data_IF_180957205946
#
_entry.id   IF_180957205946
#
_cell.length_a   1.000
_cell.length_b   1.000
_cell.length_c   1.000
_cell.angle_alpha   90.00
_cell.angle_beta   90.00
_cell.angle_gamma   90.00
#
_symmetry.space_group_name_H-M   'P 1'
#
loop_
_entity.id
_entity.type
_entity.pdbx_description
1 polymer ?
#
# COMPACT_ATOMS: atom_id res chain seq x y z
N UNK A 1 1.81 -67.56 40.75
CA UNK A 1 1.41 -66.65 39.68
C UNK A 1 0.71 -65.39 40.36
N UNK A 2 2.03 -64.98 40.78
CA UNK A 2 1.28 -63.59 41.15
C UNK A 2 2.64 -62.68 41.77
N UNK A 3 3.56 -62.68 40.68
CA UNK A 3 4.65 -61.60 40.64
C UNK A 3 5.00 -60.95 39.56
N UNK A 4 4.32 -60.22 38.57
CA UNK A 4 4.62 -59.97 37.82
C UNK A 4 3.73 -58.35 36.96
N UNK A 5 3.51 -57.39 38.23
CA UNK A 5 2.74 -56.27 37.75
C UNK A 5 3.44 -54.98 38.81
N UNK A 6 4.78 -54.75 39.08
CA UNK A 6 4.95 -53.78 40.46
C UNK A 6 6.50 -52.82 39.47
N UNK A 7 7.22 -53.32 38.07
CA UNK A 7 7.71 -52.66 37.50
C UNK A 7 7.32 -51.63 36.67
N UNK A 8 6.17 -51.40 36.31
CA UNK A 8 5.84 -50.39 35.23
C UNK A 8 5.49 -48.82 35.46
N UNK A 9 5.29 -48.88 36.91
CA UNK A 9 4.95 -47.58 37.34
C UNK A 9 6.10 -46.53 37.73
N UNK A 10 7.30 -46.74 37.43
CA UNK A 10 8.30 -46.01 38.35
C UNK A 10 8.81 -45.42 37.07
N UNK A 11 8.95 -45.61 35.87
CA UNK A 11 9.49 -45.03 34.97
C UNK A 11 9.01 -43.60 33.49
N UNK A 12 7.39 -43.55 34.44
CA UNK A 12 6.33 -42.36 33.60
C UNK A 12 6.76 -40.96 34.71
N UNK A 13 7.14 -40.98 35.98
CA UNK A 13 7.73 -39.55 36.30
C UNK A 13 9.17 -38.98 36.38
N UNK A 14 9.98 -39.30 35.62
CA UNK A 14 11.39 -39.19 35.22
C UNK A 14 11.75 -38.24 33.81
N UNK A 15 10.37 -38.33 32.95
CA UNK A 15 9.98 -37.61 31.97
C UNK A 15 9.55 -36.23 31.83
N UNK A 16 9.24 -35.67 33.11
CA UNK A 16 8.37 -33.84 32.97
C UNK A 16 9.65 -33.13 33.11
N UNK A 17 10.53 -33.14 33.74
CA UNK A 17 12.40 -32.13 33.88
C UNK A 17 13.11 -32.06 32.76
N UNK A 18 12.41 -32.38 31.31
CA UNK A 18 13.38 -32.10 30.50
C UNK A 18 13.30 -31.22 29.32
N UNK A 19 11.86 -30.18 29.46
CA UNK A 19 11.91 -29.34 28.45
C UNK A 19 11.60 -28.05 29.25
N UNK A 20 12.29 -27.51 30.63
CA UNK A 20 12.86 -26.53 30.76
C UNK A 20 13.71 -25.91 30.07
N UNK A 21 12.95 -25.22 28.92
CA UNK A 21 13.72 -24.81 27.63
C UNK A 21 14.69 -23.48 28.62
N UNK A 22 16.30 -23.35 27.95
CA UNK A 22 16.75 -22.53 28.46
C UNK A 22 16.44 -21.76 27.99
N UNK A 23 15.66 -20.69 29.04
CA UNK A 23 15.33 -19.41 29.04
C UNK A 23 16.34 -18.09 27.74
N UNK A 24 16.33 -17.37 26.75
CA UNK A 24 17.25 -16.29 26.61
C UNK A 24 18.02 -15.62 27.91
N UNK A 25 18.83 -14.86 27.38
CA UNK A 25 19.41 -14.25 28.58
C UNK A 25 18.44 -12.65 28.24
N UNK A 26 18.35 -12.46 27.54
CA UNK A 26 16.72 -11.45 27.37
C UNK A 26 15.34 -11.81 28.06
N UNK A 27 15.32 -12.96 27.43
CA UNK A 27 13.82 -13.36 28.71
C UNK A 27 13.70 -13.11 30.43
N UNK A 28 15.50 -13.54 30.85
CA UNK A 28 15.86 -13.87 32.20
C UNK A 28 16.08 -12.23 32.38
N UNK A 29 16.58 -11.22 31.54
CA UNK A 29 16.72 -9.63 31.57
C UNK A 29 14.81 -9.37 31.83
N UNK A 30 14.26 -9.54 31.23
CA UNK A 30 12.72 -8.74 31.17
C UNK A 30 12.27 -9.32 32.60
N UNK A 31 12.69 -10.08 32.90
CA UNK A 31 11.99 -10.64 34.54
C UNK A 31 12.28 -10.25 35.75
N UNK A 32 13.87 -9.70 35.52
CA UNK A 32 14.24 -8.97 37.15
C UNK A 32 13.74 -7.71 36.54
N UNK A 33 13.55 -7.33 35.43
CA UNK A 33 13.54 -5.42 35.38
C UNK A 33 12.37 -5.06 35.98
N UNK A 34 12.35 -3.45 37.01
CA UNK A 34 11.22 -2.85 37.61
C UNK A 34 10.83 -2.35 36.56
N UNK A 35 9.61 -2.48 36.47
CA UNK A 35 8.67 -1.49 35.68
C UNK A 35 7.84 -0.79 36.54
N UNK A 36 7.44 0.42 35.34
CA UNK A 36 6.78 1.64 36.56
C UNK A 36 5.50 1.91 35.46
N UNK A 37 4.19 1.51 35.91
CA UNK A 37 3.29 1.89 35.06
C UNK A 37 3.10 3.27 34.32
N UNK A 38 2.87 3.15 32.76
CA UNK A 38 3.23 4.54 32.10
C UNK A 38 1.73 3.62 31.11
N UNK A 39 1.10 5.26 30.36
CA UNK A 39 -0.13 5.12 29.43
C UNK A 39 0.93 5.63 28.06
N UNK A 40 1.37 5.33 27.10
CA UNK A 40 1.63 6.46 25.87
C UNK A 40 1.89 5.19 24.53
N UNK A 41 1.67 6.01 23.48
CA UNK A 41 1.77 4.84 22.00
C UNK A 41 2.82 5.55 20.90
N UNK A 42 3.61 4.40 20.83
CA UNK A 42 5.16 4.13 19.86
C UNK A 42 3.97 3.45 19.23
N UNK A 43 5.52 3.70 17.66
CA UNK A 43 6.13 3.22 17.05
C UNK A 43 6.82 2.21 16.97
N UNK A 44 6.56 1.17 16.15
CA UNK A 44 8.11 -0.22 15.92
C UNK A 44 8.89 0.72 14.46
N UNK A 45 10.34 1.04 15.67
CA UNK A 45 10.92 1.56 14.16
C UNK A 45 11.94 1.09 13.86
N UNK A 46 12.51 -0.52 14.01
CA UNK A 46 13.12 -1.47 13.65
C UNK A 46 12.86 -2.54 12.19
N UNK A 47 13.09 -2.46 11.61
CA UNK A 47 13.48 -2.75 10.17
C UNK A 47 13.27 -4.37 10.35
N UNK A 48 14.47 -5.10 11.05
CA UNK A 48 14.46 -6.70 10.87
C UNK A 48 13.27 -6.94 10.94
N UNK A 49 12.92 -7.72 10.16
CA UNK A 49 11.70 -8.96 10.39
C UNK A 49 12.11 -9.84 11.54
N UNK A 50 11.91 -9.48 13.02
CA UNK A 50 12.00 -10.43 14.01
C UNK A 50 11.00 -11.31 14.35
N UNK A 51 11.48 -12.69 14.85
CA UNK A 51 10.50 -13.62 15.58
C UNK A 51 9.12 -12.89 16.20
N UNK A 52 9.40 -11.58 16.62
CA UNK A 52 8.55 -11.11 17.64
C UNK A 52 7.43 -10.68 16.39
N UNK A 53 6.20 -10.87 16.57
CA UNK A 53 5.20 -10.04 15.70
C UNK A 53 4.86 -8.93 15.13
N UNK A 54 5.80 -8.01 15.94
CA UNK A 54 5.28 -6.59 15.13
C UNK A 54 6.36 -6.58 14.15
N UNK A 55 5.35 -5.38 13.05
CA UNK A 55 5.88 -4.70 11.95
C UNK A 55 6.51 -3.12 11.89
N UNK A 56 7.13 -3.33 10.82
CA UNK A 56 8.13 -1.86 11.01
C UNK A 56 6.93 -0.75 10.63
N UNK A 57 6.70 0.54 11.51
CA UNK A 57 5.62 1.45 11.13
C UNK A 57 4.67 0.94 12.15
N UNK A 58 4.41 -0.32 12.89
CA UNK A 58 3.14 -0.75 13.80
C UNK A 58 2.90 0.61 15.08
N UNK A 59 1.91 0.69 15.10
CA UNK A 59 1.65 1.22 16.42
C UNK A 59 1.62 0.21 17.58
N UNK A 60 2.23 0.46 18.69
CA UNK A 60 1.88 -0.13 19.99
C UNK A 60 1.64 0.71 21.04
N UNK A 61 0.64 0.15 21.84
CA UNK A 61 0.46 0.80 23.27
C UNK A 61 0.82 -0.09 24.29
N UNK A 62 1.82 0.73 25.11
CA UNK A 62 2.83 0.73 26.34
C UNK A 62 2.18 0.82 27.75
N UNK A 63 2.18 -0.03 28.64
CA UNK A 63 1.42 -0.03 29.55
C UNK A 63 2.73 -0.16 30.97
N UNK A 64 3.91 -0.44 30.74
CA UNK A 64 4.60 -0.01 31.83
C UNK A 64 6.50 0.46 31.04
N UNK A 65 6.86 0.92 31.50
CA UNK A 65 8.28 1.61 31.39
C UNK A 65 9.37 1.20 32.43
N UNK A 66 10.16 -0.15 31.85
CA UNK A 66 11.74 -0.24 32.77
C UNK A 66 12.55 0.35 32.28
N UNK A 67 13.85 -0.39 32.59
CA UNK A 67 15.12 0.67 31.87
C UNK A 67 15.53 0.35 30.57
N UNK A 68 15.19 -0.74 30.07
CA UNK A 68 15.81 -1.41 28.44
C UNK A 68 14.35 -1.69 28.10
N UNK A 69 13.50 -2.02 28.29
CA UNK A 69 12.24 -2.79 27.67
C UNK A 69 10.99 -1.75 27.75
N UNK A 70 9.86 -2.11 27.13
CA UNK A 70 8.79 -1.73 27.97
C UNK A 70 7.54 -2.62 27.74
N UNK A 71 6.98 -2.85 28.45
CA UNK A 71 5.68 -4.00 28.30
C UNK A 71 4.14 -3.18 27.25
N UNK A 72 4.04 -3.83 26.65
CA UNK A 72 2.90 -3.42 25.82
C UNK A 72 1.46 -4.07 26.47
N UNK A 73 0.29 -3.36 26.15
CA UNK A 73 -0.94 -3.45 26.16
C UNK A 73 -1.19 -4.85 26.43
N UNK A 74 -0.72 -5.95 25.44
CA UNK A 74 -0.99 -7.32 25.04
C UNK A 74 -0.04 -7.99 26.08
N UNK A 75 1.09 -7.24 26.76
CA UNK A 75 1.67 -8.03 28.03
C UNK A 75 3.33 -8.38 27.55
N UNK A 76 3.59 -8.52 25.81
CA UNK A 76 4.76 -8.11 25.43
C UNK A 76 5.79 -7.36 26.21
N UNK A 77 7.70 -7.66 25.97
CA UNK A 77 8.18 -6.63 25.90
C UNK A 77 8.92 -6.09 24.44
N UNK A 78 8.87 -5.11 24.40
CA UNK A 78 10.28 -4.55 23.31
C UNK A 78 10.85 -3.63 23.68
N UNK A 79 12.08 -3.91 23.00
CA UNK A 79 13.91 -3.00 23.04
C UNK A 79 12.98 -1.50 23.23
N UNK A 80 13.20 -0.45 24.27
CA UNK A 80 13.66 0.89 23.65
C UNK A 80 13.67 1.37 22.59
N UNK A 81 14.76 0.75 22.49
CA UNK A 81 15.53 1.46 21.02
C UNK A 81 14.92 1.34 19.75
N UNK A 82 14.44 -0.12 19.93
CA UNK A 82 13.51 -0.30 18.75
C UNK A 82 12.19 0.11 18.44
N UNK A 83 11.47 1.18 19.04
CA UNK A 83 10.26 2.20 19.07
C UNK A 83 10.49 3.46 19.41
N UNK A 84 9.67 4.22 18.64
CA UNK A 84 9.95 5.65 19.17
C UNK A 84 8.52 6.69 18.58
N UNK A 85 8.44 7.93 19.02
CA UNK A 85 7.58 8.62 18.49
C UNK A 85 7.15 8.80 16.93
N UNK A 86 5.79 9.22 16.44
CA UNK A 86 5.95 9.47 15.20
C UNK A 86 6.72 9.98 14.41
N UNK A 87 7.97 10.90 15.21
CA UNK A 87 8.77 12.04 14.13
C UNK A 87 9.77 11.07 14.14
N UNK A 88 10.12 10.12 15.57
CA UNK A 88 11.32 9.67 14.89
C UNK A 88 10.66 8.00 13.69
N UNK A 89 9.73 7.82 13.96
CA UNK A 89 9.49 7.21 12.76
C UNK A 89 9.86 7.48 11.58
N UNK A 90 8.77 8.61 11.10
CA UNK A 90 8.92 9.62 9.63
C UNK A 90 10.76 9.79 9.52
N UNK A 91 11.69 9.81 10.71
CA UNK A 91 13.44 9.67 10.14
C UNK A 91 13.58 8.34 9.50
N UNK A 92 13.25 6.97 10.36
CA UNK A 92 13.83 5.72 9.87
C UNK A 92 13.41 5.48 8.43
N UNK A 93 12.60 5.98 7.80
CA UNK A 93 12.47 5.78 6.33
C UNK A 93 13.25 6.57 5.26
N UNK A 94 14.01 6.01 4.72
CA UNK A 94 14.99 6.34 4.11
C UNK A 94 14.61 6.63 2.61
N UNK A 95 15.08 7.52 1.43
CA UNK A 95 14.75 7.31 0.12
C UNK A 95 15.11 6.27 -0.84
N UNK A 96 16.18 5.02 -0.05
CA UNK A 96 16.45 3.67 -0.44
C UNK A 96 15.37 2.53 0.09
N UNK A 97 14.18 3.02 1.48
CA UNK A 97 13.22 2.67 1.92
C UNK A 97 11.93 2.29 1.22
N UNK A 98 11.94 3.50 0.07
CA UNK A 98 10.95 4.94 -0.78
C UNK A 98 10.89 3.97 -1.99
N UNK A 99 12.04 3.12 -2.12
CA UNK A 99 12.12 2.66 -3.73
C UNK A 99 12.15 0.84 -3.60
N UNK A 100 12.26 0.42 -2.17
CA UNK A 100 12.79 -1.07 -1.92
C UNK A 100 10.78 -2.13 -2.62
N UNK A 101 10.99 -3.05 -3.22
CA UNK A 101 10.12 -3.44 -3.44
C UNK A 101 10.16 -4.70 -2.57
N UNK A 102 8.45 -5.74 -2.78
CA UNK A 102 7.86 -6.83 -1.98
C UNK A 102 8.59 -7.79 -3.00
N UNK A 103 9.37 -8.74 -2.76
CA UNK A 103 10.06 -9.79 -3.63
C UNK A 103 9.01 -11.19 -3.30
N UNK A 104 8.41 -11.46 -4.45
CA UNK A 104 7.37 -12.68 -4.40
C UNK A 104 8.21 -14.09 -3.44
N UNK A 105 9.69 -13.72 -4.84
CA UNK A 105 10.97 -14.82 -4.43
C UNK A 105 12.43 -14.65 -3.89
N UNK A 106 12.23 -13.69 -2.61
CA UNK A 106 13.42 -13.29 -1.46
C UNK A 106 14.50 -12.47 -2.45
N UNK A 107 14.20 -11.88 -3.57
CA UNK A 107 14.71 -11.13 -4.44
C UNK A 107 14.86 -9.73 -4.66
N UNK A 108 15.08 -8.52 -4.04
CA UNK A 108 14.83 -7.11 -4.46
C UNK A 108 15.24 -6.82 -5.40
N UNK A 109 14.69 -6.73 -6.49
CA UNK A 109 14.85 -5.64 -7.72
C UNK A 109 15.20 -4.15 -7.83
N UNK A 110 15.83 -3.75 -8.38
CA UNK A 110 16.10 -2.14 -8.55
C UNK A 110 15.39 -1.20 -9.45
N UNK A 111 14.02 -2.06 -9.82
CA UNK A 111 13.28 -1.25 -10.84
C UNK A 111 12.59 -0.09 -10.64
N UNK A 112 12.31 -0.21 -9.43
CA UNK A 112 11.48 1.49 -9.20
C UNK A 112 12.54 2.88 -8.57
N UNK A 113 13.89 1.66 -8.06
CA UNK A 113 15.07 3.34 -8.05
C UNK A 113 15.55 3.47 -9.81
N UNK A 114 15.63 2.26 -10.70
CA UNK A 114 15.79 2.49 -11.35
C UNK A 114 15.27 4.02 -12.55
N UNK A 115 13.91 3.96 -12.81
CA UNK A 115 13.06 5.17 -13.21
C UNK A 115 12.12 5.62 -12.43
N UNK A 116 12.30 5.90 -10.92
CA UNK A 116 12.22 6.92 -10.53
C UNK A 116 12.49 7.12 -9.19
N UNK A 117 12.46 8.76 -9.12
CA UNK A 117 13.06 9.26 -7.70
C UNK A 117 11.89 9.38 -6.58
N UNK A 118 12.21 8.87 -5.53
CA UNK A 118 10.76 9.27 -4.59
C UNK A 118 12.24 9.54 -3.20
N UNK A 119 10.81 10.77 -2.95
CA UNK A 119 11.85 11.77 -1.99
C UNK A 119 10.40 11.61 -0.62
N UNK A 120 10.75 11.73 0.92
CA UNK A 120 9.93 12.22 1.88
C UNK A 120 9.81 13.64 1.67
N UNK A 121 8.82 14.40 1.87
CA UNK A 121 8.69 15.74 1.86
C UNK A 121 7.78 16.07 2.94
N UNK A 122 7.89 17.22 2.90
CA UNK A 122 7.10 18.26 4.42
C UNK A 122 5.37 18.52 4.09
N UNK A 123 4.58 18.72 4.93
CA UNK A 123 3.60 18.82 4.46
C UNK A 123 3.24 20.39 3.83
N UNK A 124 4.04 21.38 4.29
CA UNK A 124 4.31 22.86 3.84
C UNK A 124 4.10 22.28 1.80
N UNK A 125 5.84 21.71 1.71
CA UNK A 125 6.11 21.45 0.04
C UNK A 125 4.51 20.65 -0.63
N UNK A 126 3.79 19.68 0.01
CA UNK A 126 3.04 19.12 -0.51
C UNK A 126 1.71 20.41 -0.98
N UNK A 127 1.37 20.82 0.12
CA UNK A 127 0.45 22.10 -0.04
C UNK A 127 1.15 23.32 -1.08
N UNK A 128 2.52 23.26 -1.29
CA UNK A 128 2.43 24.58 -2.33
C UNK A 128 2.35 23.60 -4.05
N UNK A 129 3.08 22.75 -3.56
CA UNK A 129 2.54 22.16 -5.18
C UNK A 129 1.08 21.30 -5.37
N UNK A 130 0.31 21.84 -4.44
CA UNK A 130 -0.97 21.71 -4.60
C UNK A 130 -1.64 22.63 -5.27
N UNK A 131 -1.18 23.79 -5.00
CA UNK A 131 -1.19 25.71 -5.93
C UNK A 131 -1.45 25.16 -7.07
N UNK A 132 -0.15 24.27 -7.66
CA UNK A 132 0.45 23.84 -8.93
C UNK A 132 -0.14 22.98 -9.61
N UNK A 133 -1.35 22.35 -9.02
CA UNK A 133 -1.75 20.85 -9.72
C UNK A 133 -1.89 21.21 -10.87
N UNK A 134 -1.59 19.89 -11.66
CA UNK A 134 -2.49 19.50 -13.65
C UNK A 134 -3.41 18.74 -13.42
N UNK A 135 -4.28 19.04 -14.34
CA UNK A 135 -5.83 18.11 -14.47
C UNK A 135 -5.43 18.08 -15.92
N UNK A 136 -5.61 16.88 -16.20
CA UNK A 136 -5.56 16.39 -17.36
C UNK A 136 -6.43 15.55 -17.71
N UNK A 137 -7.73 15.11 -16.77
CA UNK A 137 -8.82 15.07 -16.87
C UNK A 137 -10.02 16.08 -17.43
N UNK A 138 -11.13 15.76 -17.89
CA UNK A 138 -12.03 16.59 -18.39
C UNK A 138 -13.52 15.72 -17.36
N UNK A 139 -14.17 15.96 -16.21
CA UNK A 139 -14.89 15.25 -15.86
C UNK A 139 -15.98 15.70 -16.41
N UNK A 140 -16.59 15.32 -17.34
CA UNK A 140 -18.05 15.66 -18.11
C UNK A 140 -18.79 14.54 -18.23
N UNK A 141 -18.71 13.95 -16.92
CA UNK A 141 -19.80 12.55 -16.59
C UNK A 141 -20.88 12.95 -16.99
N UNK A 142 -21.64 14.05 -17.64
CA UNK A 142 -22.78 13.43 -17.87
C UNK A 142 -22.86 13.87 -19.64
N UNK A 143 -21.39 13.54 -20.12
CA UNK A 143 -21.76 13.65 -21.77
C UNK A 143 -22.02 11.84 -22.12
N UNK A 144 -21.85 10.97 -20.85
CA UNK A 144 -21.83 8.95 -21.51
C UNK A 144 -23.06 8.86 -20.18
N UNK A 145 -23.52 8.84 -20.26
CA UNK A 145 -24.97 8.38 -18.81
C UNK A 145 -25.25 7.10 -19.38
N UNK A 146 -25.42 5.92 -17.89
CA UNK A 146 -25.50 4.93 -18.16
C UNK A 146 -27.17 5.11 -18.22
N UNK A 147 -27.66 3.92 -19.17
CA UNK A 147 -29.16 3.11 -19.21
C UNK A 147 -29.08 1.90 -19.52
N UNK A 148 -30.03 1.33 -18.95
CA UNK A 148 -30.33 0.18 -18.60
C UNK A 148 -29.15 -0.84 -18.16
N UNK A 149 -28.40 -0.46 -17.09
CA UNK A 149 -27.30 -0.98 -16.63
C UNK A 149 -26.07 -0.83 -17.43
N UNK A 150 -25.91 0.13 -18.96
CA UNK A 150 -25.14 0.12 -19.54
C UNK A 150 -24.83 1.25 -20.28
N UNK A 151 -23.06 1.70 -20.34
CA UNK A 151 -22.40 2.40 -20.97
C UNK A 151 -22.18 2.47 -22.11
N UNK A 152 -22.49 3.43 -23.25
CA UNK A 152 -22.42 3.18 -24.44
C UNK A 152 -20.97 4.26 -25.19
N UNK A 153 -19.93 4.05 -25.70
CA UNK A 153 -18.57 4.58 -25.61
C UNK A 153 -18.82 4.95 -27.36
N UNK A 154 -18.88 5.98 -27.91
CA UNK A 154 -18.50 5.93 -29.64
C UNK A 154 -17.20 6.42 -29.53
N UNK A 155 -16.96 5.31 -30.62
CA UNK A 155 -15.46 5.26 -31.14
C UNK A 155 -15.34 5.67 -32.47
N UNK A 156 -14.29 6.01 -33.41
CA UNK A 156 -14.94 6.41 -34.51
C UNK A 156 -15.21 5.17 -35.30
N UNK A 157 -15.17 4.06 -35.25
CA UNK A 157 -14.91 2.81 -36.03
C UNK A 157 -15.87 2.02 -35.26
N UNK A 158 -16.72 1.68 -33.91
CA UNK A 158 -17.48 1.10 -33.58
C UNK A 158 -18.27 1.81 -32.47
N UNK A 159 -19.02 1.42 -31.87
CA UNK A 159 -19.47 1.91 -30.27
C UNK A 159 -18.72 0.54 -29.10
N UNK A 160 -18.16 1.49 -27.88
CA UNK A 160 -17.74 0.20 -27.35
C UNK A 160 -19.09 -0.20 -26.30
N UNK A 161 -19.35 -0.86 -25.48
CA UNK A 161 -20.37 -0.88 -24.46
C UNK A 161 -19.81 -1.76 -23.32
N UNK A 162 -20.02 -1.08 -21.99
CA UNK A 162 -20.26 -2.00 -21.07
C UNK A 162 -21.17 -2.12 -19.87
N UNK A 163 -21.17 -2.90 -19.71
CA UNK A 163 -22.71 -3.25 -18.98
C UNK A 163 -22.23 -4.09 -17.77
N UNK A 164 -23.12 -3.27 -16.61
CA UNK A 164 -22.94 -4.13 -15.11
C UNK A 164 -23.10 -5.47 -15.39
N UNK A 165 -22.55 -6.32 -14.06
CA UNK A 165 -23.07 -7.43 -14.33
C UNK A 165 -23.49 -7.89 -12.85
N UNK A 166 -24.80 -8.23 -12.94
CA UNK A 166 -25.28 -8.62 -11.36
C UNK A 166 -24.91 -9.39 -10.49
N UNK A 167 -24.85 -9.98 -9.45
CA UNK A 167 -24.77 -11.07 -9.12
C UNK A 167 -25.72 -12.05 -9.75
N UNK A 168 -25.36 -13.87 -9.60
CA UNK A 168 -25.73 -14.70 -10.54
C UNK A 168 -25.62 -15.84 -9.30
N UNK A 169 -25.96 -17.01 -9.27
CA UNK A 169 -25.56 -18.61 -8.75
C UNK A 169 -24.21 -19.11 -9.67
N UNK A 170 -24.05 -18.37 -10.58
CA UNK A 170 -23.14 -19.12 -11.99
C UNK A 170 -21.81 -17.94 -11.29
N UNK A 171 -22.21 -16.83 -11.04
CA UNK A 171 -21.59 -15.87 -10.93
C UNK A 171 -21.73 -14.95 -9.40
N UNK A 172 -20.96 -15.56 -8.33
CA UNK A 172 -21.13 -14.63 -7.51
C UNK A 172 -20.68 -12.82 -7.39
N UNK A 173 -20.09 -12.64 -8.35
CA UNK A 173 -19.16 -11.39 -8.13
C UNK A 173 -19.92 -10.57 -9.53
N UNK A 174 -20.31 -9.55 -8.38
CA UNK A 174 -20.97 -8.21 -9.19
C UNK A 174 -20.17 -7.47 -9.66
N UNK A 175 -19.91 -6.90 -10.68
CA UNK A 175 -19.47 -5.45 -11.70
C UNK A 175 -20.40 -4.47 -12.14
N UNK A 176 -19.95 -3.41 -11.43
CA UNK A 176 -19.90 -2.17 -12.29
C UNK A 176 -19.11 -1.44 -12.49
N UNK A 177 -19.30 -0.78 -13.62
CA UNK A 177 -19.23 0.47 -14.69
C UNK A 177 -19.04 1.99 -14.35
N UNK A 178 -18.57 2.72 -13.83
CA UNK A 178 -18.81 4.28 -13.94
C UNK A 178 -18.03 5.09 -14.64
N UNK A 179 -18.86 5.97 -16.04
CA UNK A 179 -17.91 6.71 -16.55
C UNK A 179 -16.97 8.26 -15.80
N UNK A 180 -15.76 8.19 -16.02
CA UNK A 180 -14.95 8.81 -15.03
C UNK A 180 -14.86 10.47 -15.47
N UNK A 181 -14.56 10.24 -17.04
CA UNK A 181 -14.32 11.56 -17.96
C UNK A 181 -13.37 11.32 -18.66
N UNK A 182 -12.96 12.19 -19.74
CA UNK A 182 -12.48 12.40 -21.22
C UNK A 182 -11.00 12.69 -20.59
N UNK A 183 -10.03 12.20 -21.62
CA UNK A 183 -8.53 12.40 -21.13
C UNK A 183 -8.05 12.71 -23.01
N UNK A 184 -8.40 14.09 -23.32
CA UNK A 184 -8.38 14.49 -24.70
C UNK A 184 -7.52 14.14 -25.16
N UNK A 185 -6.21 14.82 -24.54
CA UNK A 185 -4.99 14.98 -24.96
C UNK A 185 -4.09 13.40 -25.14
N UNK A 186 -4.67 12.09 -24.47
CA UNK A 186 -4.34 11.26 -24.99
C UNK A 186 -5.60 10.67 -25.63
N UNK A 187 -7.03 11.06 -25.99
CA UNK A 187 -7.81 10.51 -26.89
C UNK A 187 -8.64 9.18 -26.63
N UNK A 188 -9.10 9.27 -25.11
CA UNK A 188 -9.12 8.09 -24.05
C UNK A 188 -10.05 9.00 -23.76
N UNK A 189 -11.39 7.80 -23.54
CA UNK A 189 -12.54 7.46 -22.42
C UNK A 189 -11.66 6.87 -20.99
N UNK A 190 -12.17 7.82 -19.85
CA UNK A 190 -11.62 7.14 -18.40
C UNK A 190 -13.19 6.75 -18.35
N UNK A 191 -12.61 5.61 -17.38
CA UNK A 191 -13.95 4.54 -16.75
C UNK A 191 -13.49 3.57 -15.61
N UNK A 192 -14.41 3.76 -14.09
CA UNK A 192 -14.28 2.97 -13.62
C UNK A 192 -14.97 1.62 -13.09
N UNK A 193 -14.18 0.99 -13.24
CA UNK A 193 -14.84 -0.72 -13.12
C UNK A 193 -14.83 -1.09 -11.31
N UNK A 194 -15.41 -1.38 -10.69
CA UNK A 194 -16.12 -1.52 -9.48
C UNK A 194 -16.31 -2.94 -9.29
N UNK A 195 -15.58 -3.77 -8.91
CA UNK A 195 -16.41 -5.55 -8.45
C UNK A 195 -15.72 -6.02 -6.99
N UNK A 196 -16.45 -6.99 -6.44
CA UNK A 196 -16.32 -7.11 -5.20
C UNK A 196 -15.36 -7.53 -4.93
N UNK A 197 -14.18 -8.27 -5.97
CA UNK A 197 -12.61 -8.39 -5.61
C UNK A 197 -11.48 -7.55 -6.26
N UNK A 198 -12.19 -6.56 -6.75
CA UNK A 198 -11.23 -5.67 -7.64
C UNK A 198 -11.90 -4.19 -8.34
N UNK A 199 -10.80 -3.75 -8.02
CA UNK A 199 -11.64 -1.82 -9.35
C UNK A 199 -10.13 -1.76 -10.15
N UNK A 200 -10.41 -1.33 -11.13
CA UNK A 200 -9.53 -0.96 -12.23
C UNK A 200 -10.26 0.45 -12.81
N UNK A 201 -9.24 1.11 -13.60
CA UNK A 201 -9.53 2.25 -14.45
C UNK A 201 -9.23 1.69 -15.81
N UNK A 202 -10.15 1.86 -16.60
CA UNK A 202 -10.27 1.83 -17.97
C UNK A 202 -9.83 2.36 -19.32
N UNK A 203 -8.89 2.85 -19.67
CA UNK A 203 -8.68 4.24 -20.69
C UNK A 203 -9.82 3.17 -22.16
N UNK A 204 -10.24 3.77 -22.85
CA UNK A 204 -11.21 2.60 -24.25
C UNK A 204 -10.72 4.35 -25.23
N UNK A 205 -9.84 3.79 -26.06
CA UNK A 205 -9.50 4.50 -27.09
C UNK A 205 -10.23 4.61 -28.12
N UNK A 206 -10.31 5.97 -28.17
CA UNK A 206 -11.97 6.78 -29.04
C UNK A 206 -11.80 6.38 -30.54
N UNK A 207 -10.37 6.20 -31.16
CA UNK A 207 -10.36 5.83 -32.27
C UNK A 207 -10.23 4.37 -32.52
N UNK A 208 -10.02 3.44 -32.05
CA UNK A 208 -10.44 1.96 -31.82
C UNK A 208 -11.17 1.32 -30.82
N UNK A 209 -11.53 2.00 -30.10
CA UNK A 209 -12.37 1.35 -28.94
C UNK A 209 -11.57 0.00 -28.11
N UNK A 210 -10.31 -0.02 -28.03
CA UNK A 210 -9.41 -1.04 -27.33
C UNK A 210 -9.34 -0.09 -26.30
N UNK A 211 -9.64 -1.30 -25.01
CA UNK A 211 -9.30 -1.05 -23.78
C UNK A 211 -7.94 -0.86 -23.14
N UNK A 212 -7.84 -0.75 -22.57
CA UNK A 212 -6.19 -0.45 -21.31
C UNK A 212 -7.06 -0.47 -19.72
N UNK A 213 -6.38 -1.63 -18.85
CA UNK A 213 -6.80 -1.39 -17.75
C UNK A 213 -5.56 -1.14 -16.82
N UNK A 214 -6.05 -0.03 -15.60
CA UNK A 214 -5.05 -0.05 -14.31
C UNK A 214 -5.67 -0.25 -13.60
N UNK A 215 -4.47 -1.04 -12.44
CA UNK A 215 -4.96 -0.97 -11.28
C UNK A 215 -5.48 -0.28 -10.44
N UNK A 216 -4.99 1.15 -10.52
CA UNK A 216 -5.17 2.15 -9.92
C UNK A 216 -5.75 3.42 -10.95
N UNK A 217 -5.58 4.83 -10.69
CA UNK A 217 -6.00 5.75 -11.03
C UNK A 217 -4.89 6.09 -11.97
N UNK A 218 -4.91 6.33 -13.35
CA UNK A 218 -4.01 6.97 -14.29
C UNK A 218 -3.30 8.21 -14.38
N UNK A 219 -2.49 8.77 -13.28
CA UNK A 219 -2.05 9.85 -13.26
C UNK A 219 -1.15 10.38 -15.02
N UNK A 220 -1.65 10.72 -15.64
CA UNK A 220 -0.45 11.49 -16.49
C UNK A 220 0.63 12.22 -16.49
N UNK A 221 1.73 11.91 -16.95
CA UNK A 221 2.78 13.48 -16.61
C UNK A 221 2.71 14.55 -17.35
N UNK A 222 3.54 15.63 -16.82
CA UNK A 222 2.89 16.72 -17.55
C UNK A 222 3.67 17.32 -19.21
N UNK A 223 4.86 16.03 -19.23
CA UNK A 223 5.51 15.70 -20.51
C UNK A 223 4.28 15.18 -21.17
N UNK A 224 3.44 14.33 -21.11
CA UNK A 224 2.84 13.39 -21.74
C UNK A 224 3.26 11.93 -22.17
N UNK A 225 4.27 11.80 -21.49
CA UNK A 225 4.95 10.63 -22.19
C UNK A 225 5.13 9.43 -20.99
N UNK A 226 4.36 9.93 -20.12
CA UNK A 226 4.40 8.52 -18.76
C UNK A 226 3.10 8.86 -18.18
N UNK A 227 2.20 7.63 -18.28
CA UNK A 227 1.30 7.48 -16.98
C UNK A 227 1.94 6.31 -15.61
N UNK A 228 1.85 7.03 -14.59
CA UNK A 228 2.14 6.82 -12.69
C UNK A 228 0.86 6.16 -12.57
N UNK A 229 0.99 5.41 -11.96
CA UNK A 229 -0.26 4.73 -11.14
C UNK A 229 0.26 3.85 -9.54
N UNK A 230 -0.33 4.81 -8.66
CA UNK A 230 0.02 4.44 -7.32
C UNK A 230 -1.17 4.26 -6.19
N UNK A 231 -0.72 3.34 -5.21
CA UNK A 231 -1.83 2.72 -4.16
C UNK A 231 -1.47 2.17 -3.33
N UNK A 232 -2.57 1.70 -2.55
CA UNK A 232 -2.96 0.21 -1.75
C UNK A 232 -2.87 -0.59 -2.67
N UNK A 233 -2.66 -2.20 -2.57
CA UNK A 233 -3.13 -3.43 -3.65
C UNK A 233 -4.31 -3.58 -2.70
N UNK A 234 -5.23 -4.52 -3.61
CA UNK A 234 -6.29 -4.71 -3.07
C UNK A 234 -6.67 -5.18 -2.09
N UNK A 235 -6.13 -6.74 -2.28
CA UNK A 235 -6.06 -7.73 -1.50
C UNK A 235 -5.20 -7.80 -0.27
N UNK A 236 -3.80 -7.06 -0.63
CA UNK A 236 -2.59 -7.51 0.12
C UNK A 236 -2.39 -6.10 1.27
N UNK A 237 -1.73 -6.32 2.18
CA UNK A 237 -1.47 -5.19 3.24
C UNK A 237 0.11 -4.60 2.68
N UNK A 238 0.12 -4.08 1.47
CA UNK A 238 1.07 -4.10 0.41
C UNK A 238 0.89 -2.38 -0.63
N UNK A 239 2.02 -1.52 -0.90
CA UNK A 239 1.75 -0.75 -1.68
C UNK A 239 1.80 -1.19 -3.41
N UNK A 240 1.29 -0.17 -4.25
CA UNK A 240 1.53 -0.87 -5.78
C UNK A 240 2.06 0.39 -6.35
N UNK A 241 3.10 0.09 -7.43
CA UNK A 241 3.33 1.45 -8.13
C UNK A 241 4.00 0.51 -9.26
N UNK A 242 3.05 1.91 -10.65
CA UNK A 242 2.85 1.02 -11.92
C UNK A 242 3.42 2.59 -12.57
N UNK A 243 4.40 2.09 -13.55
CA UNK A 243 5.29 3.26 -14.53
C UNK A 243 5.12 2.73 -16.04
N UNK A 244 4.58 3.51 -16.72
CA UNK A 244 3.82 3.07 -18.46
C UNK A 244 4.61 4.28 -18.89
N UNK A 245 5.28 4.08 -19.95
CA UNK A 245 5.60 4.61 -21.17
C UNK A 245 4.48 4.95 -22.09
N UNK A 246 4.48 5.78 -22.95
CA UNK A 246 3.57 6.05 -23.93
C UNK A 246 4.68 6.19 -24.60
N UNK A 247 3.92 4.98 -26.13
CA UNK A 247 4.59 4.65 -27.17
C UNK A 247 4.40 5.84 -28.73
N UNK A 248 2.94 5.90 -28.25
CA UNK A 248 1.85 6.30 -29.32
C UNK A 248 0.48 6.80 -28.76
N UNK A 249 0.19 7.60 -29.29
CA UNK A 249 -1.40 8.34 -28.44
C UNK A 249 -2.43 7.70 -29.84
N UNK A 250 -1.81 7.49 -31.25
CA UNK A 250 -3.37 7.47 -32.68
C UNK A 250 -2.14 5.82 -32.98
N UNK A 251 -2.89 4.69 -33.05
CA UNK A 251 -3.19 3.89 -31.82
C UNK A 251 -2.59 4.29 -30.60
N UNK A 252 -3.53 4.04 -28.99
CA UNK A 252 -3.67 4.15 -27.71
C UNK A 252 -1.72 2.99 -27.72
N UNK A 253 -0.79 3.13 -27.48
CA UNK A 253 0.38 1.77 -27.13
C UNK A 253 1.25 2.61 -25.76
N UNK A 254 0.79 1.71 -25.03
CA UNK A 254 1.88 2.00 -23.54
C UNK A 254 3.35 0.71 -23.72
N UNK A 255 4.26 0.58 -22.79
CA UNK A 255 5.24 0.27 -22.54
C UNK A 255 5.00 0.03 -20.82
N UNK A 256 4.98 -1.24 -20.10
CA UNK A 256 5.72 -1.16 -18.63
C UNK A 256 6.90 -0.96 -18.84
N UNK A 257 6.93 0.05 -18.02
CA UNK A 257 8.88 -0.16 -17.22
C UNK A 257 8.82 -0.32 -15.71
N UNK A 258 7.77 -0.38 -14.62
CA UNK A 258 7.88 -0.64 -13.42
C UNK A 258 6.28 -0.92 -13.27
N UNK A 259 6.16 -2.44 -12.33
CA UNK A 259 5.06 -2.76 -12.13
C UNK A 259 5.67 -3.89 -11.02
N UNK A 260 5.31 -2.56 -9.44
CA UNK A 260 6.15 -3.40 -7.96
C UNK A 260 4.94 -3.21 -6.89
N UNK A 261 5.32 -3.96 -5.89
CA UNK A 261 4.87 -3.50 -4.41
C UNK A 261 5.98 -2.94 -3.92
N UNK A 262 5.34 -2.08 -3.15
CA UNK A 262 5.98 -1.50 -2.51
C UNK A 262 6.14 -2.07 -1.22
N UNK A 263 7.75 -2.41 -0.21
CA UNK A 263 7.39 -2.87 0.59
C UNK A 263 7.18 -2.32 1.95
N UNK A 264 7.16 -0.88 2.35
CA UNK A 264 7.51 -0.17 3.52
C UNK A 264 6.13 0.86 3.38
N UNK A 265 5.55 1.36 2.15
CA UNK A 265 4.34 2.21 2.06
C UNK A 265 3.75 2.13 1.29
N UNK A 266 2.49 2.53 1.69
CA UNK A 266 1.31 3.05 0.34
C UNK A 266 0.97 4.13 0.31
N UNK A 267 0.26 4.71 -0.50
CA UNK A 267 -0.37 6.18 -1.25
C UNK A 267 -1.82 6.25 -0.82
N UNK A 268 -2.13 7.50 -0.17
CA UNK A 268 -3.63 7.14 -0.23
C UNK A 268 -4.19 8.00 -1.56
N UNK A 269 -5.42 7.78 -1.72
CA UNK A 269 -6.02 8.63 -2.67
C UNK A 269 -7.62 9.11 -2.09
N UNK A 270 -7.18 10.47 -1.78
CA UNK A 270 -8.46 10.99 -1.11
C UNK A 270 -8.70 12.67 -1.64
N UNK A 271 -10.05 12.74 -1.34
CA UNK A 271 -10.77 13.67 -1.71
C UNK A 271 -10.06 15.11 -1.53
N UNK A 272 -9.76 15.25 -0.06
CA UNK A 272 -8.88 16.38 0.26
C UNK A 272 -7.67 16.42 0.26
N UNK A 273 -6.82 15.26 0.06
CA UNK A 273 -5.53 15.52 -0.35
C UNK A 273 -5.05 14.62 -1.45
N UNK A 274 -5.48 14.87 -2.54
CA UNK A 274 -5.10 14.15 -3.99
C UNK A 274 -3.76 13.83 -3.91
N UNK A 275 -3.60 12.65 -4.70
CA UNK A 275 -3.09 12.39 -5.64
C UNK A 275 -2.34 13.19 -6.88
N UNK A 276 -1.30 13.95 -7.11
CA UNK A 276 -1.72 14.81 -8.07
C UNK A 276 -0.05 15.16 -9.43
N UNK A 277 -0.31 14.97 -10.46
CA UNK A 277 1.32 16.09 -10.98
C UNK A 277 0.92 17.48 -10.65
N UNK A 278 2.27 18.07 -10.30
CA UNK A 278 2.60 19.43 -10.37
C UNK A 278 3.47 20.05 -11.57
N UNK A 279 3.24 21.01 -11.70
CA UNK A 279 3.41 22.00 -12.94
C UNK A 279 5.17 21.74 -13.05
N UNK A 280 5.93 21.66 -11.55
CA UNK A 280 7.14 20.97 -11.31
C UNK A 280 7.64 19.75 -12.29
N UNK A 281 6.93 18.85 -12.73
CA UNK A 281 7.13 17.74 -13.14
C UNK A 281 7.24 16.59 -12.48
N UNK A 282 6.48 16.78 -10.42
CA UNK A 282 6.76 15.43 -9.95
C UNK A 282 5.09 15.52 -9.61
N UNK A 283 4.87 14.35 -9.26
CA UNK A 283 4.01 13.51 -8.48
C UNK A 283 3.89 13.54 -7.57
N UNK A 284 2.57 14.17 -6.44
CA UNK A 284 3.19 14.29 -5.14
C UNK A 284 1.60 13.46 -4.28
N UNK A 285 1.85 12.79 -3.25
CA UNK A 285 1.02 11.63 -2.69
C UNK A 285 1.06 11.63 -1.25
N UNK A 286 0.11 11.83 -0.66
CA UNK A 286 0.00 11.44 0.89
C UNK A 286 0.71 9.75 0.82
N UNK A 287 1.29 9.74 2.21
CA UNK A 287 1.52 7.98 2.32
C UNK A 287 1.30 7.37 3.82
N UNK A 288 1.52 6.19 3.90
CA UNK A 288 2.41 6.23 5.43
C UNK A 288 2.95 4.71 5.10
N UNK A 289 3.23 4.05 6.41
CA UNK A 289 3.96 2.84 6.20
C UNK A 289 2.58 2.10 6.55
N UNK A 290 2.86 0.65 6.27
CA UNK A 290 1.79 -0.06 5.40
C UNK A 290 0.73 -0.81 6.92
N UNK A 291 1.26 -1.02 8.15
CA UNK A 291 1.02 -1.05 9.64
C UNK A 291 -0.01 0.00 9.61
N UNK A 292 0.73 1.29 9.91
CA UNK A 292 -0.34 2.46 10.09
C UNK A 292 -0.91 3.32 8.85
N UNK A 293 -1.34 2.11 7.86
CA UNK A 293 -2.80 2.75 6.78
C UNK A 293 -3.84 3.09 7.44
N UNK A 294 -4.42 2.49 8.29
CA UNK A 294 -5.60 2.47 8.53
C UNK A 294 -5.72 2.62 10.48
N UNK A 295 -6.36 3.12 10.79
CA UNK A 295 -6.59 3.72 12.44
C UNK A 295 -7.21 2.46 13.27
N UNK A 296 -7.67 2.57 14.02
CA UNK A 296 -8.30 1.23 14.86
C UNK A 296 -9.64 0.85 14.62
N UNK A 297 -10.31 2.26 13.98
CA UNK A 297 -11.55 1.94 13.38
C UNK A 297 -11.45 1.65 11.62
N UNK A 298 -10.79 1.03 11.41
CA UNK A 298 -10.67 1.41 9.57
C UNK A 298 -10.59 2.35 9.18
N UNK A 299 -10.37 3.76 9.25
CA UNK A 299 -10.79 4.87 8.85
C UNK A 299 -9.23 4.95 7.92
N UNK A 300 -8.72 5.60 7.02
CA UNK A 300 -7.62 6.11 6.56
C UNK A 300 -6.67 6.75 7.96
N UNK A 301 -6.05 6.47 8.43
CA UNK A 301 -4.85 7.26 9.08
C UNK A 301 -4.64 8.92 9.51
N UNK A 302 -5.67 9.44 10.23
CA UNK A 302 -4.71 10.96 10.14
C UNK A 302 -3.14 11.47 10.16
N UNK A 303 -2.72 11.04 10.88
CA UNK A 303 -1.10 11.24 10.89
C UNK A 303 -0.67 10.32 9.29
N UNK A 304 0.24 11.62 8.91
CA UNK A 304 0.23 10.89 7.40
C UNK A 304 1.69 11.58 7.14
N UNK A 305 2.45 10.66 6.15
CA UNK A 305 3.29 11.09 5.78
C UNK A 305 3.45 11.62 4.23
N UNK A 306 4.09 12.65 3.34
CA UNK A 306 4.27 13.35 2.20
C UNK A 306 4.96 12.85 1.08
N UNK A 307 5.12 12.70 0.32
CA UNK A 307 5.97 12.26 -1.16
C UNK A 307 5.76 12.89 -2.29
N UNK A 308 7.10 12.94 -3.00
CA UNK A 308 7.61 13.38 -4.44
C UNK A 308 8.06 12.29 -5.25
N UNK A 309 7.40 12.14 -6.22
CA UNK A 309 8.04 10.91 -7.17
C UNK A 309 8.38 12.06 -8.32
N UNK A 310 9.71 11.61 -8.71
CA UNK A 310 10.24 12.34 -10.52
C UNK A 310 10.61 11.06 -10.89
N UNK A 311 10.34 11.12 -12.85
CA UNK A 311 10.53 10.20 -13.29
C UNK A 311 11.59 10.37 -14.15
N UNK A 312 12.92 9.79 -13.86
CA UNK A 312 14.12 9.47 -14.71
C UNK A 312 14.09 9.72 -15.82
N UNK A 313 14.69 10.69 -16.52
CA UNK A 313 14.94 10.84 -17.91
C UNK A 313 15.79 9.41 -18.40
N UNK A 314 15.21 9.12 -19.52
CA UNK A 314 16.11 7.98 -19.78
C UNK A 314 16.22 8.28 -21.39
#
# INVERSE_FOLDING_TARGET
MRILLLYVSILLFAGCNLFQGQQSAEEKQQQEEVFVPVEKELYVIDKEERQDNYLFGEKIKISAEGNEFYKTDGGDYIKKKDVGDWNTLKTKISRDDLTKNVDINGKSNDRISKYLIIDQISYEEYQEALRNKIDFLIEDTLAIVKKNSKLAFPCEHKTVYLKDLPNSVEDPFSTTYAYVGNVPVLNQYLVFEDSEDFYAYIFIDKTTGKQTDFERFPFLSPDKKYIITIGRAYEDLVGKISLYRIKSIKPFVIETLVNEDTKWWAAYDFDKEPIFFSKNGFLYAPMNVIPNFFDEHNNPNKQRMYIKIGIKRQ
#
